data_IF_384513376004
#
_entry.id   IF_384513376004
#
_cell.length_a   1.000
_cell.length_b   1.000
_cell.length_c   1.000
_cell.angle_alpha   90.00
_cell.angle_beta   90.00
_cell.angle_gamma   90.00
#
_symmetry.space_group_name_H-M   'P 1'
#
loop_
_entity.id
_entity.type
_entity.pdbx_description
1 polymer ?
#
# COMPACT_ATOMS: atom_id res chain seq x y z
N UNK A 1 -33.36 -18.40 -6.35
CA UNK A 1 -33.06 -17.23 -5.15
C UNK A 1 -31.98 -17.67 -4.81
N UNK A 2 -31.17 -18.28 -3.77
CA UNK A 2 -29.54 -18.45 -3.09
C UNK A 2 -28.50 -18.32 -4.56
N UNK A 3 -28.60 -18.40 -5.91
CA UNK A 3 -27.67 -18.06 -6.81
C UNK A 3 -27.99 -16.75 -7.67
N UNK A 4 -29.44 -16.20 -7.47
CA UNK A 4 -29.79 -14.93 -7.88
C UNK A 4 -29.11 -14.09 -7.05
N UNK A 5 -29.28 -14.09 -6.00
CA UNK A 5 -28.66 -13.43 -4.43
C UNK A 5 -27.05 -12.80 -4.57
N UNK A 6 -26.89 -14.28 -4.77
CA UNK A 6 -25.28 -14.37 -4.87
C UNK A 6 -24.78 -13.20 -6.37
N UNK A 7 -24.94 -13.21 -7.51
CA UNK A 7 -25.02 -12.74 -8.25
C UNK A 7 -25.52 -11.32 -8.72
N UNK A 8 -26.51 -11.05 -8.03
CA UNK A 8 -26.43 -9.76 -7.18
C UNK A 8 -24.91 -9.25 -6.72
N UNK A 9 -24.63 -10.09 -5.55
CA UNK A 9 -23.71 -9.65 -4.74
C UNK A 9 -22.39 -9.25 -5.53
N UNK A 10 -22.34 -10.37 -6.19
CA UNK A 10 -20.99 -10.77 -7.35
C UNK A 10 -20.65 -8.82 -8.38
N UNK A 11 -21.94 -9.45 -8.83
CA UNK A 11 -21.92 -7.73 -10.08
C UNK A 11 -21.62 -6.58 -9.54
N UNK A 12 -22.43 -6.09 -8.22
CA UNK A 12 -22.00 -5.30 -7.21
C UNK A 12 -20.64 -4.90 -7.08
N UNK A 13 -20.14 -6.07 -6.34
CA UNK A 13 -18.88 -6.12 -5.79
C UNK A 13 -17.51 -6.58 -6.66
N UNK A 14 -17.57 -6.93 -7.43
CA UNK A 14 -16.54 -7.92 -8.69
C UNK A 14 -15.82 -6.51 -8.88
N UNK A 15 -16.23 -5.00 -9.45
CA UNK A 15 -15.43 -4.15 -10.15
C UNK A 15 -14.56 -3.73 -9.35
N UNK A 16 -15.43 -3.66 -7.57
CA UNK A 16 -14.54 -2.80 -6.20
C UNK A 16 -13.15 -4.14 -5.84
N UNK A 17 -13.28 -5.16 -6.06
CA UNK A 17 -12.55 -6.18 -5.92
C UNK A 17 -11.25 -6.06 -6.51
N UNK A 18 -12.17 -6.49 -7.96
CA UNK A 18 -10.81 -6.12 -9.02
C UNK A 18 -10.06 -5.11 -8.40
N UNK A 19 -10.10 -4.22 -9.01
CA UNK A 19 -9.56 -2.42 -8.25
C UNK A 19 -9.09 -2.71 -7.32
N UNK A 20 -9.36 -3.38 -6.22
CA UNK A 20 -8.69 -3.60 -4.76
C UNK A 20 -7.01 -4.16 -5.12
N UNK A 21 -7.38 -5.52 -5.90
CA UNK A 21 -6.36 -6.19 -6.13
C UNK A 21 -5.11 -5.89 -7.28
N UNK A 22 -5.76 -5.50 -8.39
CA UNK A 22 -4.94 -4.98 -9.18
C UNK A 22 -4.29 -3.69 -8.75
N UNK A 23 -4.53 -2.98 -8.30
CA UNK A 23 -3.75 -1.97 -7.51
C UNK A 23 -2.58 -2.56 -6.96
N UNK A 24 -2.60 -4.06 -6.51
CA UNK A 24 -1.03 -4.81 -5.45
C UNK A 24 -0.71 -5.89 -6.03
N UNK A 25 -1.01 -5.83 -7.39
CA UNK A 25 -0.49 -6.92 -8.54
C UNK A 25 -0.92 -6.75 -10.14
N UNK A 26 0.20 -8.09 -10.55
CA UNK A 26 -0.36 -7.43 -12.00
C UNK A 26 -1.36 -8.17 -12.66
N UNK A 27 -2.30 -7.75 -13.60
CA UNK A 27 -3.10 -8.29 -14.42
C UNK A 27 -3.70 -10.19 -13.90
N UNK A 28 -2.43 -10.74 -14.50
CA UNK A 28 -2.63 -12.24 -14.26
C UNK A 28 -3.01 -12.44 -12.68
N UNK A 29 -1.90 -12.13 -11.98
CA UNK A 29 -2.62 -12.44 -10.34
C UNK A 29 -3.66 -12.18 -10.14
N UNK A 30 -4.21 -10.88 -10.34
CA UNK A 30 -5.16 -10.27 -10.16
C UNK A 30 -6.77 -10.93 -10.86
N UNK A 31 -6.84 -11.30 -11.52
CA UNK A 31 -7.89 -12.00 -11.79
C UNK A 31 -8.22 -13.29 -10.94
N UNK A 32 -7.00 -14.28 -10.86
CA UNK A 32 -6.78 -15.23 -10.12
C UNK A 32 -7.24 -15.27 -8.44
N UNK A 33 -6.53 -14.51 -7.97
CA UNK A 33 -6.94 -13.51 -6.84
C UNK A 33 -8.84 -13.60 -6.54
N UNK A 34 -9.12 -12.52 -7.44
CA UNK A 34 -10.44 -12.54 -7.71
C UNK A 34 -11.90 -13.33 -8.11
N UNK A 35 -11.26 -14.55 -8.98
CA UNK A 35 -11.32 -15.51 -8.39
C UNK A 35 -11.80 -16.57 -7.32
N UNK A 36 -10.81 -16.84 -6.73
CA UNK A 36 -10.49 -17.20 -5.49
C UNK A 36 -11.17 -16.57 -4.48
N UNK A 37 -11.14 -15.43 -4.29
CA UNK A 37 -11.95 -14.48 -3.23
C UNK A 37 -13.54 -14.92 -3.92
N UNK A 38 -14.18 -14.42 -4.95
CA UNK A 38 -15.57 -15.51 -5.12
C UNK A 38 -16.06 -16.49 -5.03
N UNK A 39 -14.82 -17.36 -5.13
CA UNK A 39 -15.31 -18.72 -4.86
C UNK A 39 -15.30 -19.16 -3.30
N UNK A 40 -14.88 -18.31 -2.40
CA UNK A 40 -14.28 -18.53 -1.21
C UNK A 40 -15.55 -17.59 -0.44
N UNK A 41 -16.45 -17.03 -1.37
CA UNK A 41 -17.55 -16.14 -0.87
C UNK A 41 -18.98 -17.28 -1.14
N UNK A 42 -18.87 -17.81 -2.15
CA UNK A 42 -19.66 -18.46 -2.65
C UNK A 42 -20.09 -19.85 -1.24
N UNK A 43 -18.76 -20.30 -1.30
CA UNK A 43 -18.60 -21.49 0.17
C UNK A 43 -19.24 -20.80 1.40
N UNK A 44 -18.93 -19.41 2.09
CA UNK A 44 -19.44 -18.97 2.60
C UNK A 44 -20.74 -18.20 2.84
N UNK A 45 -21.67 -17.70 1.82
CA UNK A 45 -22.67 -17.25 0.98
C UNK A 45 -23.53 -17.29 2.36
N UNK A 46 -23.79 -17.81 3.07
CA UNK A 46 -25.17 -17.77 3.83
C UNK A 46 -24.60 -16.82 5.25
N UNK A 47 -23.42 -16.83 5.44
CA UNK A 47 -22.45 -16.49 6.44
C UNK A 47 -21.60 -14.71 6.61
N UNK A 48 -21.70 -14.43 5.14
CA UNK A 48 -21.35 -13.42 4.69
C UNK A 48 -21.99 -12.49 5.78
N UNK A 49 -21.22 -10.96 5.99
CA UNK A 49 -21.82 -10.16 6.60
C UNK A 49 -23.08 -9.52 5.52
N UNK A 50 -23.81 -8.38 6.35
CA UNK A 50 -24.74 -7.55 5.62
C UNK A 50 -24.01 -6.45 4.74
N UNK A 51 -22.69 -6.28 5.11
CA UNK A 51 -21.98 -5.28 4.52
C UNK A 51 -20.51 -6.06 3.71
N UNK A 52 -21.06 -7.09 2.52
CA UNK A 52 -19.67 -7.98 2.63
C UNK A 52 -18.57 -7.43 1.78
N UNK A 53 -18.51 -6.05 1.86
CA UNK A 53 -17.23 -5.14 0.67
C UNK A 53 -16.04 -5.69 2.03
N UNK A 54 -15.59 -5.19 2.52
CA UNK A 54 -14.81 -5.54 3.95
C UNK A 54 -14.20 -6.79 4.25
N UNK A 55 -15.30 -7.46 3.98
CA UNK A 55 -14.60 -9.10 4.23
C UNK A 55 -14.04 -9.59 2.82
N UNK A 56 -15.28 -9.39 1.97
CA UNK A 56 -13.98 -9.68 0.50
C UNK A 56 -12.52 -8.95 0.27
N UNK A 57 -12.66 -7.73 0.31
CA UNK A 57 -11.10 -7.38 0.13
C UNK A 57 -10.37 -8.18 1.51
N UNK A 58 -10.70 -8.36 2.98
CA UNK A 58 -9.82 -8.98 3.66
C UNK A 58 -9.28 -10.72 2.95
N UNK A 59 -10.56 -11.03 2.07
CA UNK A 59 -10.36 -12.11 1.46
C UNK A 59 -9.10 -12.29 0.29
N UNK A 60 -9.60 -11.12 -0.31
CA UNK A 60 -8.83 -10.97 -1.35
C UNK A 60 -7.34 -10.59 -1.32
N UNK A 61 -6.79 -9.95 0.11
CA UNK A 61 -5.61 -9.71 0.80
C UNK A 61 -5.07 -11.26 1.18
N UNK A 62 -5.88 -11.71 1.59
CA UNK A 62 -5.31 -13.16 2.38
C UNK A 62 -4.73 -14.07 1.00
N UNK A 63 -6.14 -14.46 0.04
CA UNK A 63 -5.41 -14.77 -1.11
C UNK A 63 -4.10 -14.61 -1.68
N UNK A 64 -4.16 -13.25 -2.02
CA UNK A 64 -3.14 -12.54 -2.57
C UNK A 64 -1.73 -12.60 -1.88
N UNK A 65 -1.40 -12.71 -0.36
CA UNK A 65 -0.58 -13.09 0.69
C UNK A 65 -0.43 -14.24 0.39
N UNK A 66 -1.19 -15.16 0.04
CA UNK A 66 -0.88 -16.86 0.08
C UNK A 66 -0.06 -17.59 -1.02
N UNK A 67 -1.03 -16.33 -2.50
CA UNK A 67 -0.05 -16.91 -3.99
C UNK A 67 1.64 -16.13 -4.03
N UNK A 68 1.74 -15.21 -3.01
CA UNK A 68 2.88 -14.00 -2.48
C UNK A 68 3.78 -15.50 -1.84
N UNK A 69 3.29 -16.15 -0.59
CA UNK A 69 3.81 -16.68 0.13
C UNK A 69 4.19 -17.81 -0.53
N UNK A 70 3.79 -18.73 -2.00
CA UNK A 70 3.64 -19.71 -2.69
C UNK A 70 4.81 -19.65 -3.83
N UNK A 71 5.02 -18.49 -4.41
CA UNK A 71 6.03 -17.71 -5.17
C UNK A 71 7.73 -17.96 -4.33
N UNK A 72 7.16 -17.07 -3.33
CA UNK A 72 8.47 -17.54 -2.57
C UNK A 72 9.01 -18.49 -2.04
N UNK A 73 8.26 -19.67 -1.56
CA UNK A 73 8.22 -21.38 -1.41
C UNK A 73 9.41 -21.58 -2.71
N UNK A 74 8.42 -21.58 -3.66
CA UNK A 74 8.95 -22.27 -5.22
C UNK A 74 10.48 -21.49 -5.64
N UNK A 75 10.61 -20.06 -5.33
CA UNK A 75 11.83 -19.61 -5.97
C UNK A 75 13.06 -19.94 -4.67
N UNK A 76 12.40 -20.11 -3.63
CA UNK A 76 13.84 -20.82 -2.71
C UNK A 76 13.81 -22.58 -3.15
N UNK A 77 13.43 -23.06 -3.76
CA UNK A 77 13.55 -24.71 -3.66
C UNK A 77 14.31 -24.10 -5.06
N UNK A 78 13.63 -23.25 -6.23
CA UNK A 78 14.92 -22.94 -7.39
C UNK A 78 15.93 -22.45 -7.00
N UNK A 79 16.44 -21.64 -6.44
CA UNK A 79 17.52 -21.18 -5.66
C UNK A 79 18.54 -22.05 -5.28
N UNK A 80 18.07 -22.86 -4.27
CA UNK A 80 18.64 -23.73 -3.73
C UNK A 80 19.00 -25.14 -4.54
N UNK A 81 18.45 -24.85 -6.19
CA UNK A 81 18.78 -25.84 -7.13
C UNK A 81 19.53 -24.88 -8.37
N UNK A 82 19.78 -23.77 -8.03
CA UNK A 82 20.30 -23.13 -9.64
C UNK A 82 21.11 -21.71 -9.09
N UNK A 83 21.59 -21.75 -7.41
CA UNK A 83 22.11 -21.02 -7.16
C UNK A 83 22.32 -19.24 -7.48
N UNK A 84 21.21 -18.37 -7.90
CA UNK A 84 20.70 -17.48 -7.79
C UNK A 84 19.31 -16.72 -7.31
N UNK A 85 19.81 -15.41 -6.30
CA UNK A 85 18.45 -15.23 -5.79
C UNK A 85 17.77 -14.17 -6.41
N UNK A 86 16.47 -14.31 -6.35
CA UNK A 86 15.26 -13.77 -7.46
C UNK A 86 14.52 -12.54 -6.61
N UNK A 87 14.94 -11.31 -7.14
CA UNK A 87 14.44 -9.63 -6.99
C UNK A 87 13.45 -10.08 -6.76
N UNK A 88 13.01 -9.20 -5.53
CA UNK A 88 12.06 -8.75 -5.13
C UNK A 88 10.77 -7.97 -6.28
N UNK A 89 9.59 -8.66 -6.19
CA UNK A 89 8.80 -7.67 -7.24
C UNK A 89 8.19 -6.87 -6.71
N UNK A 90 8.28 -5.71 -7.70
CA UNK A 90 7.73 -4.41 -7.63
C UNK A 90 6.00 -4.17 -6.69
N UNK A 91 6.28 -2.95 -5.96
CA UNK A 91 5.07 -2.97 -5.41
C UNK A 91 4.05 -2.07 -6.60
N UNK A 92 3.27 -2.98 -7.24
CA UNK A 92 2.48 -2.14 -7.81
C UNK A 92 1.53 -1.05 -7.64
N UNK A 93 0.81 -1.29 -6.30
CA UNK A 93 -0.13 -0.39 -5.60
C UNK A 93 0.58 0.99 -5.91
N UNK A 94 1.41 1.54 -5.47
CA UNK A 94 2.50 2.62 -5.47
C UNK A 94 2.26 3.32 -7.18
N UNK A 95 2.29 1.81 -8.19
CA UNK A 95 2.85 2.23 -9.69
C UNK A 95 1.64 3.74 -10.51
N UNK A 96 0.82 3.47 -9.84
CA UNK A 96 -0.32 4.39 -10.42
C UNK A 96 -0.52 5.82 -9.78
N UNK A 97 0.48 6.06 -8.64
CA UNK A 97 0.26 7.06 -7.69
C UNK A 97 1.56 8.26 -8.82
N UNK A 98 0.94 9.53 -9.27
CA UNK A 98 1.41 9.76 -10.40
C UNK A 98 2.60 11.51 -9.61
N UNK A 99 1.97 11.83 -8.47
CA UNK A 99 2.99 12.18 -7.29
C UNK A 99 4.09 11.47 -7.13
N UNK A 100 5.59 11.64 -7.21
CA UNK A 100 6.73 10.37 -7.28
C UNK A 100 7.50 11.14 -5.88
N UNK A 101 6.98 12.15 -5.00
CA UNK A 101 7.10 12.40 -4.25
C UNK A 101 6.32 11.51 -2.84
N UNK A 102 5.34 11.51 -3.32
CA UNK A 102 3.89 10.91 -2.75
C UNK A 102 4.51 9.65 -2.43
N UNK A 103 4.27 8.85 -4.10
CA UNK A 103 4.92 7.63 -4.38
C UNK A 103 6.72 6.83 -3.32
N UNK A 104 7.21 7.46 -3.49
CA UNK A 104 8.33 7.13 -2.58
C UNK A 104 8.30 7.59 -1.17
N UNK A 105 7.63 8.30 -0.83
CA UNK A 105 6.76 8.01 0.83
C UNK A 105 6.53 7.38 1.81
N UNK A 106 5.32 7.08 0.45
CA UNK A 106 4.50 5.45 0.47
C UNK A 106 5.69 4.12 0.77
N UNK A 107 6.48 4.52 -0.67
CA UNK A 107 7.52 3.36 -0.57
C UNK A 107 8.00 2.88 0.73
N UNK A 108 8.59 4.14 1.34
CA UNK A 108 9.16 4.30 2.68
C UNK A 108 8.36 3.78 4.04
N UNK A 109 7.69 3.48 4.12
CA UNK A 109 6.41 3.42 5.42
C UNK A 109 6.32 1.81 5.02
N UNK A 110 6.30 1.03 6.30
CA UNK A 110 5.68 -0.15 6.82
C UNK A 110 4.95 -0.90 5.42
N UNK A 111 4.19 -1.93 4.93
CA UNK A 111 3.62 -2.53 4.25
C UNK A 111 2.56 -2.26 5.33
N UNK A 112 2.17 -2.50 6.25
CA UNK A 112 1.32 -2.34 7.11
C UNK A 112 0.71 -1.52 7.42
N UNK A 113 1.32 -0.61 7.59
CA UNK A 113 1.51 1.35 7.81
C UNK A 113 0.83 1.80 6.24
N UNK A 114 0.91 1.71 5.14
CA UNK A 114 0.85 2.38 4.33
C UNK A 114 -0.53 1.37 3.45
N UNK A 115 -0.84 0.08 3.44
CA UNK A 115 -2.35 -0.17 3.80
C UNK A 115 -3.35 0.20 4.31
N UNK A 116 -2.63 0.41 5.58
CA UNK A 116 -3.78 1.40 6.35
C UNK A 116 -4.05 2.43 5.88
N UNK A 117 -3.71 3.19 5.44
CA UNK A 117 -3.63 4.43 4.07
C UNK A 117 -4.27 4.44 3.32
N UNK A 118 -4.04 3.52 2.26
CA UNK A 118 -4.73 2.86 0.83
C UNK A 118 -5.95 2.60 1.32
N UNK A 119 -6.30 2.19 2.25
CA UNK A 119 -7.99 1.43 2.58
C UNK A 119 -8.85 2.63 2.73
N UNK A 120 -8.03 3.62 3.52
CA UNK A 120 -8.64 5.18 3.88
C UNK A 120 -8.76 5.69 2.31
N UNK A 121 -7.45 6.24 1.86
CA UNK A 121 -7.85 7.36 1.31
C UNK A 121 -7.97 7.09 -0.46
N UNK A 122 -8.12 5.63 -0.96
CA UNK A 122 -8.49 4.98 -1.98
C UNK A 122 -9.37 4.15 -2.02
N UNK A 123 -9.63 3.54 -0.98
CA UNK A 123 -10.78 2.39 -1.25
C UNK A 123 -12.28 3.46 -0.48
N UNK A 124 -12.09 4.32 0.39
CA UNK A 124 -12.99 5.50 1.10
C UNK A 124 -13.46 4.70 2.13
N UNK A 125 -12.56 3.44 2.67
CA UNK A 125 -13.26 3.00 4.00
C UNK A 125 -13.50 3.85 5.12
N UNK A 126 -14.19 3.76 6.06
CA UNK A 126 -13.91 3.58 7.15
C UNK A 126 -12.79 3.47 7.86
N UNK A 127 -12.69 3.40 9.67
CA UNK A 127 -11.83 2.99 10.48
C UNK A 127 -12.66 1.67 10.71
N UNK A 128 -13.85 1.11 10.69
CA UNK A 128 -14.23 -0.12 11.39
C UNK A 128 -14.14 -1.02 9.90
N UNK A 129 -14.39 -0.95 8.75
CA UNK A 129 -14.75 -1.37 8.05
C UNK A 129 -13.31 -1.50 7.35
N UNK A 130 -12.24 -1.09 7.55
CA UNK A 130 -10.70 -1.11 7.38
C UNK A 130 -9.81 -2.02 8.45
N UNK A 131 -10.48 -1.81 9.64
CA UNK A 131 -10.22 -2.78 10.22
C UNK A 131 -10.40 -3.96 10.21
N UNK A 132 -11.58 -4.60 9.78
CA UNK A 132 -12.08 -5.79 9.95
C UNK A 132 -11.13 -6.20 8.35
N UNK A 133 -10.81 -5.52 7.10
CA UNK A 133 -9.86 -5.48 5.94
C UNK A 133 -8.78 -6.03 6.46
N UNK A 134 -7.86 -5.27 7.95
CA UNK A 134 -6.08 -5.43 8.10
C UNK A 134 -6.71 -7.06 9.39
N UNK A 135 -7.67 -6.93 9.63
CA UNK A 135 -7.99 -8.34 10.90
C UNK A 135 -7.59 -8.46 12.04
N UNK A 136 -7.81 -6.31 12.46
CA UNK A 136 -7.44 -6.10 13.98
C UNK A 136 -8.59 -4.83 14.28
N UNK A 137 -8.49 -4.90 15.68
CA UNK A 137 -9.49 -4.19 16.35
C UNK A 137 -9.53 -2.86 15.56
N UNK A 138 -10.87 -1.85 15.55
CA UNK A 138 -10.97 -0.56 15.38
C UNK A 138 -9.98 0.37 16.13
N UNK A 139 -9.84 0.27 17.43
CA UNK A 139 -9.20 1.01 18.41
C UNK A 139 -7.33 1.03 17.76
N UNK A 140 -6.97 -0.51 17.47
CA UNK A 140 -5.58 -0.61 16.90
C UNK A 140 -5.63 -0.11 15.66
N UNK A 141 -6.49 -0.33 15.00
CA UNK A 141 -6.77 0.29 13.71
C UNK A 141 -6.37 1.98 13.35
N UNK A 142 -7.55 2.71 14.23
CA UNK A 142 -7.14 4.36 14.44
C UNK A 142 -5.38 4.74 15.05
N UNK A 143 -5.19 4.01 15.66
CA UNK A 143 -4.07 4.29 16.18
C UNK A 143 -2.76 4.03 15.10
N UNK A 144 -2.77 2.90 14.33
CA UNK A 144 -2.15 2.67 13.09
C UNK A 144 -2.08 4.02 12.17
N UNK A 145 -3.34 4.47 11.46
CA UNK A 145 -3.27 5.20 10.70
C UNK A 145 -2.75 6.62 10.91
N UNK A 146 -3.52 7.01 12.48
CA UNK A 146 -2.57 8.18 13.14
C UNK A 146 -1.28 7.84 13.25
N UNK A 147 -0.13 6.91 13.58
CA UNK A 147 1.11 6.91 13.33
C UNK A 147 1.90 6.49 11.91
N UNK A 148 0.63 6.48 10.87
CA UNK A 148 1.21 6.40 9.81
C UNK A 148 1.46 7.51 9.27
N UNK A 149 0.35 8.09 9.13
CA UNK A 149 -0.13 9.48 8.85
C UNK A 149 1.31 10.96 9.40
N UNK A 150 1.38 10.67 10.46
CA UNK A 150 2.74 11.34 10.99
C UNK A 150 4.19 11.04 10.48
N UNK A 151 4.04 9.68 10.10
CA UNK A 151 5.47 9.19 9.68
C UNK A 151 5.24 10.01 7.76
N UNK A 152 4.35 9.53 7.34
CA UNK A 152 4.17 9.80 6.00
C UNK A 152 4.49 11.70 5.69
N UNK A 153 3.83 12.13 6.68
CA UNK A 153 4.08 13.91 6.80
C UNK A 153 5.60 13.90 6.88
N UNK A 154 6.27 13.60 7.88
CA UNK A 154 7.55 13.73 8.11
C UNK A 154 8.29 13.33 6.78
N UNK A 155 8.04 12.32 6.15
CA UNK A 155 8.72 11.73 4.88
C UNK A 155 8.72 12.45 3.43
N UNK A 156 7.42 13.16 3.57
CA UNK A 156 6.89 14.65 2.09
C UNK A 156 8.21 15.24 2.72
N UNK A 157 7.57 16.12 4.00
CA UNK A 157 8.72 17.14 4.27
C UNK A 157 10.26 17.05 4.29
N UNK A 158 10.64 15.79 4.20
CA UNK A 158 12.15 15.72 4.50
C UNK A 158 12.32 15.84 2.77
N UNK A 159 11.38 14.94 1.66
CA UNK A 159 11.52 15.33 0.35
C UNK A 159 11.65 16.55 -0.42
N UNK A 160 10.26 17.31 0.00
CA UNK A 160 10.65 19.09 0.21
C UNK A 160 11.68 19.46 0.41
N UNK A 161 12.53 19.10 1.54
CA UNK A 161 13.87 19.74 1.67
C UNK A 161 15.05 19.76 0.87
N UNK A 162 14.87 18.47 0.42
CA UNK A 162 16.42 17.64 -0.54
C UNK A 162 16.16 18.18 -1.58
N UNK A 163 15.16 18.62 -2.04
CA UNK A 163 14.60 18.82 -3.91
C UNK A 163 14.48 20.66 -3.62
N UNK A 164 14.37 21.61 -2.25
CA UNK A 164 14.97 22.83 -2.25
C UNK A 164 16.35 22.68 -2.07
N UNK A 165 17.24 23.58 -3.57
CA UNK A 165 18.54 23.90 -2.89
C UNK A 165 18.53 24.79 -1.71
N UNK A 166 19.68 24.46 -0.96
CA UNK A 166 19.77 24.98 0.43
C UNK A 166 20.24 26.84 -0.29
N UNK A 167 19.98 28.02 0.49
CA UNK A 167 19.72 28.85 0.18
C UNK A 167 21.43 29.17 -0.50
N UNK A 168 21.88 29.65 -1.10
CA UNK A 168 23.54 29.81 -1.52
C UNK A 168 23.84 31.19 -0.47
N UNK A 169 24.84 30.71 0.27
CA UNK A 169 25.40 30.97 1.19
C UNK A 169 25.98 32.31 0.98
N UNK A 170 26.06 33.19 0.00
CA UNK A 170 26.67 34.41 -0.02
C UNK A 170 27.92 33.93 1.18
N UNK A 171 29.19 34.02 0.84
CA UNK A 171 30.02 34.19 1.34
C UNK A 171 30.14 35.62 1.91
N UNK A 172 29.82 36.07 3.41
CA UNK A 172 30.03 37.59 3.94
C UNK A 172 31.31 38.12 3.32
N UNK A 173 31.65 39.25 2.98
CA UNK A 173 32.54 40.22 2.37
C UNK A 173 33.60 40.06 3.77
N UNK A 174 34.80 39.19 3.44
CA UNK A 174 35.70 39.88 4.04
C UNK A 174 36.02 41.41 5.01
N UNK A 175 36.73 41.41 5.89
CA UNK A 175 36.61 42.80 6.65
C UNK A 175 37.94 43.66 5.76
N UNK A 176 37.48 44.58 5.03
CA UNK A 176 38.81 45.51 4.28
C UNK A 176 39.72 46.04 5.37
N UNK A 177 40.74 44.93 5.27
CA UNK A 177 42.48 45.43 5.25
C UNK A 177 42.52 47.02 5.40
N UNK A 178 42.41 47.69 6.32
CA UNK A 178 42.69 49.52 6.64
C UNK A 178 43.93 49.13 6.85
N UNK A 179 44.55 49.68 5.71
CA UNK A 179 46.22 50.02 5.40
C UNK A 179 45.98 51.40 5.77
N UNK A 180 46.95 52.05 6.77
CA UNK A 180 47.34 53.41 6.26
C UNK A 180 48.46 53.10 7.97
N UNK A 181 50.19 53.16 7.68
CA UNK A 181 50.78 54.52 7.02
C UNK A 181 51.63 54.89 8.09
N UNK A 182 52.74 54.51 8.38
CA UNK A 182 53.92 55.10 8.54
C UNK A 182 53.94 56.62 8.84
N UNK A 183 54.51 57.05 10.26
CA UNK A 183 55.11 57.75 10.35
C UNK A 183 55.60 57.83 12.09
#
# INVERSE_FOLDING_TARGET
>A
MRHEQFTVMFRVHYPLVLAFVSRRTDAARAHDVVADTFTTAWRHFDRLPAEPLPWLYRVARNCLANELRADRRQARVAEKIAGHGLEPEPDHALSVIADTGLRQALQRLSPADREALLLIGWEGLDHDAAATVLGCSAVTFKVRVHRARRRLTRLLAAADRDEKPAPAVLPSPAPAHRKARSA
#
